data_IF_282789289039
#
_entry.id   IF_282789289039
#
_cell.length_a   1.000
_cell.length_b   1.000
_cell.length_c   1.000
_cell.angle_alpha   90.00
_cell.angle_beta   90.00
_cell.angle_gamma   90.00
#
_symmetry.space_group_name_H-M   'P 1'
#
loop_
_entity.id
_entity.type
_entity.pdbx_description
1 polymer ?
#
# COMPACT_ATOMS: atom_id res chain seq x y z
N UNK A 1 13.36 -22.97 22.31
CA UNK A 1 13.35 -22.90 20.95
C UNK A 1 12.41 -21.95 20.15
N UNK A 2 13.37 -20.98 19.16
CA UNK A 2 12.81 -19.90 18.93
C UNK A 2 11.29 -19.92 18.05
N UNK A 3 10.35 -19.29 17.77
CA UNK A 3 9.18 -18.86 16.74
C UNK A 3 9.89 -19.36 15.35
N UNK A 4 8.29 -19.98 14.83
CA UNK A 4 8.35 -20.28 13.40
C UNK A 4 7.48 -18.74 12.93
N UNK A 5 8.26 -17.71 12.60
CA UNK A 5 7.41 -16.79 11.94
C UNK A 5 7.42 -17.06 10.51
N UNK A 6 5.55 -17.36 10.68
CA UNK A 6 4.83 -17.41 9.54
C UNK A 6 5.24 -16.52 8.92
N UNK A 7 5.74 -16.40 7.62
CA UNK A 7 5.79 -15.37 6.73
C UNK A 7 4.30 -15.23 5.89
N UNK A 8 3.56 -15.31 6.00
CA UNK A 8 1.85 -14.66 5.59
C UNK A 8 2.06 -13.74 4.57
N UNK A 9 2.33 -14.74 3.61
CA UNK A 9 2.59 -14.08 2.07
C UNK A 9 0.86 -13.37 1.54
N UNK A 10 0.60 -12.38 2.11
CA UNK A 10 -0.52 -12.12 1.67
C UNK A 10 -0.78 -11.72 0.26
N UNK A 11 -1.85 -12.30 -0.22
CA UNK A 11 -2.45 -12.18 -2.26
C UNK A 11 -2.61 -10.97 -1.72
N UNK A 12 -2.72 -10.18 -3.42
CA UNK A 12 -2.98 -8.99 -3.79
C UNK A 12 -3.93 -8.56 -3.38
N UNK A 13 -4.76 -9.12 -3.20
CA UNK A 13 -6.67 -8.39 -2.71
C UNK A 13 -6.75 -8.17 -0.95
N UNK A 14 -5.61 -8.96 -0.30
CA UNK A 14 -5.06 -8.38 0.89
C UNK A 14 -3.96 -7.61 1.04
N UNK A 15 -3.35 -7.43 0.16
CA UNK A 15 -2.44 -5.95 0.29
C UNK A 15 -3.27 -5.14 -0.13
N UNK A 16 -4.20 -5.12 -0.97
CA UNK A 16 -5.15 -3.51 -1.64
C UNK A 16 -5.72 -3.10 -0.62
N UNK A 17 -6.77 -4.07 0.22
CA UNK A 17 -6.92 -3.79 1.63
C UNK A 17 -6.29 -3.34 2.58
N UNK A 18 -5.36 -3.64 3.10
CA UNK A 18 -3.92 -3.10 3.86
C UNK A 18 -3.95 -1.92 3.25
N UNK A 19 -3.47 -1.79 2.14
CA UNK A 19 -3.22 -0.11 1.76
C UNK A 19 -4.37 0.72 1.60
N UNK A 20 -5.40 0.01 1.27
CA UNK A 20 -7.00 0.92 1.80
C UNK A 20 -7.16 1.64 3.28
N UNK A 21 -6.72 0.55 3.68
CA UNK A 21 -7.10 0.59 5.62
C UNK A 21 -6.24 2.10 5.63
N UNK A 22 -4.84 1.72 5.69
CA UNK A 22 -3.52 2.71 6.07
C UNK A 22 -3.96 3.98 5.28
N UNK A 23 -4.65 4.17 4.07
CA UNK A 23 -4.89 5.16 3.40
C UNK A 23 -6.23 5.76 4.18
N UNK A 24 -7.42 5.23 4.24
CA UNK A 24 -8.42 6.09 4.73
C UNK A 24 -8.61 6.05 5.80
N UNK A 25 -8.40 4.93 6.92
CA UNK A 25 -8.64 4.79 8.23
C UNK A 25 -7.17 5.72 9.42
N UNK A 26 -6.01 5.27 8.42
CA UNK A 26 -4.98 5.79 9.57
C UNK A 26 -4.24 6.94 9.13
N UNK A 27 -4.55 7.37 7.61
CA UNK A 27 -4.10 8.23 6.93
C UNK A 27 -2.51 8.26 6.92
N UNK A 28 -1.53 7.40 6.79
CA UNK A 28 -0.50 6.37 7.14
C UNK A 28 -0.43 6.03 5.37
N UNK A 29 0.07 7.56 4.56
CA UNK A 29 0.28 7.65 3.20
C UNK A 29 1.73 7.04 2.92
N UNK A 30 2.94 7.05 4.11
CA UNK A 30 4.23 6.88 3.85
C UNK A 30 4.32 5.00 3.93
N UNK A 31 3.23 4.65 5.13
CA UNK A 31 3.81 3.01 5.17
C UNK A 31 2.26 2.81 4.23
N UNK A 32 1.54 3.09 3.83
CA UNK A 32 0.76 2.79 2.09
C UNK A 32 1.94 2.31 0.88
N UNK A 33 2.58 3.54 0.75
CA UNK A 33 3.85 3.64 -0.32
C UNK A 33 5.02 2.58 0.28
N UNK A 34 4.79 2.25 1.29
CA UNK A 34 6.52 1.04 1.89
C UNK A 34 5.33 -0.40 1.48
N UNK A 35 4.62 -0.75 1.61
CA UNK A 35 3.79 -1.58 1.32
C UNK A 35 3.51 -1.86 -0.21
N UNK A 36 3.30 -1.07 -1.16
CA UNK A 36 3.54 -0.81 -2.33
C UNK A 36 4.28 -0.89 -2.75
N UNK A 37 5.74 -0.20 -2.44
CA UNK A 37 7.36 -0.58 -2.87
C UNK A 37 7.55 -1.89 -2.70
N UNK A 38 7.47 -2.71 -1.58
CA UNK A 38 7.79 -3.68 -1.30
C UNK A 38 6.89 -4.51 -1.89
N UNK A 39 6.10 -4.91 -2.40
CA UNK A 39 5.27 -6.09 -2.59
C UNK A 39 4.84 -5.58 -4.47
N UNK A 40 5.50 -4.32 -5.29
CA UNK A 40 5.48 -4.51 -6.57
C UNK A 40 4.45 -3.44 -6.91
N UNK A 41 3.38 -3.46 -6.33
CA UNK A 41 1.83 -3.08 -6.77
C UNK A 41 2.29 -1.56 -7.28
N UNK A 42 1.55 -1.32 -8.56
CA UNK A 42 1.73 -0.26 -8.91
C UNK A 42 0.39 0.72 -8.86
N UNK A 43 0.70 1.95 -8.96
CA UNK A 43 -0.44 2.88 -8.98
C UNK A 43 -1.54 2.77 -9.79
N UNK A 44 -1.15 2.70 -11.13
CA UNK A 44 -2.44 2.34 -11.70
C UNK A 44 -3.19 0.68 -11.20
N UNK A 45 -2.61 -0.41 -11.24
CA UNK A 45 -2.83 -1.47 -10.29
C UNK A 45 -3.93 -1.41 -9.36
N UNK A 46 -3.20 -0.68 -8.19
CA UNK A 46 -4.41 -0.37 -7.25
C UNK A 46 -5.80 1.14 -7.49
N UNK A 47 -5.53 1.33 -8.64
CA UNK A 47 -6.98 2.03 -9.01
C UNK A 47 -7.39 1.43 -9.72
N UNK A 48 -7.28 0.07 -10.68
CA UNK A 48 -7.82 -0.57 -10.87
C UNK A 48 -8.31 -1.52 -10.68
N UNK A 49 -7.79 -2.08 -8.98
CA UNK A 49 -8.49 -3.21 -7.90
C UNK A 49 -9.62 -2.60 -7.38
N UNK A 50 -9.46 -0.89 -7.10
CA UNK A 50 -10.43 -0.38 -6.12
C UNK A 50 -10.71 1.18 -6.72
N UNK A 51 -12.07 1.65 -6.82
CA UNK A 51 -12.41 3.00 -6.82
C UNK A 51 -12.70 3.70 -5.37
N UNK A 52 -11.73 3.18 -4.40
CA UNK A 52 -12.55 3.71 -2.91
C UNK A 52 -11.72 4.85 -2.37
N UNK A 53 -10.38 5.08 -3.22
CA UNK A 53 -9.33 6.53 -3.12
C UNK A 53 -10.08 7.37 -4.06
N UNK A 54 -9.81 8.39 -3.37
CA UNK A 54 -9.94 9.93 -4.29
C UNK A 54 -8.40 10.06 -4.67
N UNK A 55 -8.72 10.80 -6.11
CA UNK A 55 -7.43 11.28 -7.00
C UNK A 55 -6.63 12.38 -5.70
N UNK A 56 -6.83 12.75 -4.81
CA UNK A 56 -6.15 13.72 -3.70
C UNK A 56 -5.31 12.37 -2.81
N UNK A 57 -5.88 11.48 -2.68
CA UNK A 57 -5.33 10.20 -1.83
C UNK A 57 -4.41 9.52 -2.92
N UNK A 58 -4.32 9.29 -4.26
CA UNK A 58 -3.93 8.87 -4.68
C UNK A 58 -2.39 9.64 -5.23
N UNK A 59 -2.40 11.04 -5.11
CA UNK A 59 -1.42 11.33 -5.17
C UNK A 59 -0.43 11.80 -4.16
N UNK A 60 -0.93 11.76 -2.84
CA UNK A 60 -0.46 11.47 -1.81
C UNK A 60 0.43 10.59 -1.82
N UNK A 61 0.01 9.49 -1.91
CA UNK A 61 0.89 7.81 -2.08
C UNK A 61 1.94 8.06 -3.33
N UNK A 62 1.62 8.63 -4.46
CA UNK A 62 2.57 8.98 -5.61
C UNK A 62 3.64 10.00 -4.71
N UNK A 63 3.94 11.00 -4.41
CA UNK A 63 4.25 11.70 -3.51
C UNK A 63 4.84 11.31 -2.27
N UNK A 64 4.63 10.62 -2.02
CA UNK A 64 5.18 9.64 -0.93
C UNK A 64 6.60 8.51 -1.39
N UNK A 65 5.85 7.75 -2.71
CA UNK A 65 6.48 6.69 -3.19
C UNK A 65 7.95 7.23 -4.01
N UNK A 66 7.70 8.96 -4.29
CA UNK A 66 8.79 9.96 -4.93
C UNK A 66 9.56 10.05 -3.78
N UNK A 67 9.62 10.77 -2.88
CA UNK A 67 9.95 11.16 -1.24
C UNK A 67 11.18 9.95 -1.30
N UNK A 68 10.58 8.96 -1.15
CA UNK A 68 11.18 7.83 -0.46
C UNK A 68 12.17 7.26 -1.40
N UNK A 69 12.60 7.79 -2.39
CA UNK A 69 13.64 7.69 -3.57
C UNK A 69 14.72 8.11 -3.69
N UNK A 70 15.04 9.23 -2.54
CA UNK A 70 15.82 10.21 -2.36
C UNK A 70 16.81 9.32 -1.22
#
# INVERSE_FOLDING_TARGET
MMSSNTINNLNTNELIHQILYLVKYKKDFKLAAQVMKDNLISLEELNEKTLKLSQLELAKIADAIIVGKR
#
